data_IF_114691954597
#
_entry.id   IF_114691954597
#
_cell.length_a   1.000
_cell.length_b   1.000
_cell.length_c   1.000
_cell.angle_alpha   90.00
_cell.angle_beta   90.00
_cell.angle_gamma   90.00
#
_symmetry.space_group_name_H-M   'P 1'
#
loop_
_entity.id
_entity.type
_entity.pdbx_description
1 polymer ?
#
# COMPACT_ATOMS: atom_id res chain seq x y z
N UNK A 1 6.16 -11.55 47.15
CA UNK A 1 5.98 -12.44 45.70
C UNK A 1 4.92 -11.78 45.35
N UNK A 2 4.39 -11.47 44.26
CA UNK A 2 5.18 -11.22 42.94
C UNK A 2 5.54 -10.08 42.41
N UNK A 3 6.98 -10.11 41.53
CA UNK A 3 7.21 -8.83 40.99
C UNK A 3 6.62 -9.43 39.16
N UNK A 4 5.29 -9.29 39.21
CA UNK A 4 5.60 -9.57 37.61
C UNK A 4 5.33 -8.59 36.64
N UNK A 5 6.01 -8.15 35.81
CA UNK A 5 6.16 -6.98 34.47
C UNK A 5 6.06 -5.59 34.85
N UNK A 6 7.29 -4.90 34.75
CA UNK A 6 7.64 -4.14 33.32
C UNK A 6 9.30 -3.56 32.85
N UNK A 7 9.52 -4.19 32.47
CA UNK A 7 10.42 -3.63 31.42
C UNK A 7 9.98 -3.79 30.11
N UNK A 8 8.91 -2.23 30.15
CA UNK A 8 8.78 -1.73 28.49
C UNK A 8 9.73 -0.41 29.06
N UNK A 9 10.79 -0.33 28.00
CA UNK A 9 11.83 0.71 27.53
C UNK A 9 10.88 2.20 27.59
N UNK A 10 10.50 2.77 28.20
CA UNK A 10 9.89 4.43 28.25
C UNK A 10 10.60 4.86 28.87
N UNK A 11 11.45 5.42 29.27
CA UNK A 11 12.19 6.23 30.17
C UNK A 11 11.19 7.41 31.05
N UNK A 12 11.47 8.15 32.09
CA UNK A 12 10.82 8.76 32.58
C UNK A 12 10.07 10.40 31.91
N UNK A 13 8.56 10.39 31.55
CA UNK A 13 7.47 10.67 30.54
C UNK A 13 8.12 12.31 31.82
N UNK A 14 8.49 13.28 30.64
CA UNK A 14 8.34 14.95 31.33
C UNK A 14 7.28 15.29 31.65
N UNK A 15 6.83 16.31 32.43
CA UNK A 15 5.24 16.74 32.21
C UNK A 15 5.06 17.52 31.64
N UNK A 16 3.77 17.79 30.57
CA UNK A 16 3.20 18.10 29.66
C UNK A 16 1.91 18.91 30.10
N UNK A 17 0.95 19.67 29.25
CA UNK A 17 -0.02 20.49 29.91
C UNK A 17 -0.88 19.36 28.75
N UNK A 18 -1.96 18.84 29.60
CA UNK A 18 -2.84 18.01 28.73
C UNK A 18 -3.45 18.40 28.38
N UNK A 19 -4.29 19.80 28.43
CA UNK A 19 -5.61 20.54 27.58
C UNK A 19 -4.77 20.80 26.18
N UNK A 20 -3.73 20.62 25.64
CA UNK A 20 -3.25 21.20 24.44
C UNK A 20 -3.88 19.70 23.15
N UNK A 21 -4.10 20.33 22.61
CA UNK A 21 -4.56 19.28 21.27
C UNK A 21 -3.72 19.89 20.01
N UNK A 22 -2.91 18.53 19.31
CA UNK A 22 -2.63 19.04 17.65
C UNK A 22 -3.19 18.03 16.92
N UNK A 23 -2.97 17.83 15.46
CA UNK A 23 -3.75 16.68 14.46
C UNK A 23 -2.72 15.83 14.57
N UNK A 24 -1.36 16.13 14.94
CA UNK A 24 -0.26 14.55 15.20
C UNK A 24 -0.32 13.83 16.49
N UNK A 25 -1.12 14.32 17.09
CA UNK A 25 -0.92 14.10 18.11
C UNK A 25 0.26 15.01 19.18
N UNK A 26 0.60 14.39 20.09
CA UNK A 26 1.47 15.57 21.33
C UNK A 26 2.45 14.57 22.03
N UNK A 27 2.74 14.68 23.46
CA UNK A 27 3.67 14.72 24.11
C UNK A 27 3.22 13.06 24.24
N UNK A 28 3.97 11.54 24.00
CA UNK A 28 4.17 10.74 24.22
C UNK A 28 2.17 9.43 23.62
N UNK A 29 1.87 10.29 22.69
CA UNK A 29 0.87 9.60 22.39
C UNK A 29 0.96 8.08 22.30
N UNK A 30 -0.23 7.77 23.27
CA UNK A 30 -0.40 5.88 23.05
C UNK A 30 -1.94 6.02 23.18
N UNK A 31 -2.78 6.15 22.18
CA UNK A 31 -4.13 5.71 22.68
C UNK A 31 -4.59 4.66 22.89
N UNK A 32 -5.29 4.09 23.50
CA UNK A 32 -6.02 2.53 23.53
C UNK A 32 -5.75 2.03 22.48
N UNK A 33 -6.22 2.67 21.73
CA UNK A 33 -6.92 1.65 20.22
C UNK A 33 -6.39 2.16 19.01
N UNK A 34 -5.07 2.28 19.39
CA UNK A 34 -3.61 2.84 18.18
C UNK A 34 -4.38 1.48 17.19
N UNK A 35 -4.43 -0.18 17.50
CA UNK A 35 -4.62 -1.25 16.31
C UNK A 35 -5.77 -0.94 15.57
N UNK A 36 -6.54 -0.36 16.00
CA UNK A 36 -7.90 -0.37 15.35
C UNK A 36 -7.74 0.78 14.78
N UNK A 37 -7.51 2.09 14.93
CA UNK A 37 -6.89 3.27 14.17
C UNK A 37 -6.25 3.00 13.22
N UNK A 38 -5.13 2.60 13.31
CA UNK A 38 -3.84 1.99 11.92
C UNK A 38 -4.51 1.20 10.97
N UNK A 39 -5.56 0.27 11.59
CA UNK A 39 -6.11 -1.19 10.66
C UNK A 39 -7.34 -0.31 9.43
N UNK A 40 -7.80 0.46 10.42
CA UNK A 40 -9.05 1.28 9.77
C UNK A 40 -8.17 2.25 8.34
N UNK A 41 -7.32 2.76 8.77
CA UNK A 41 -6.44 3.69 7.71
C UNK A 41 -5.51 3.33 6.90
N UNK A 42 -4.94 1.35 7.20
CA UNK A 42 -4.66 0.87 6.08
C UNK A 42 -5.64 0.37 5.17
N UNK A 43 -6.78 -0.19 5.63
CA UNK A 43 -7.88 -0.40 4.74
C UNK A 43 -8.50 0.62 3.81
N UNK A 44 -8.49 2.00 4.16
CA UNK A 44 -8.70 3.14 3.14
C UNK A 44 -7.63 3.42 2.25
N UNK A 45 -6.25 3.51 2.85
CA UNK A 45 -4.93 3.51 1.85
C UNK A 45 -4.96 2.51 0.47
N UNK A 46 -5.11 1.12 1.14
CA UNK A 46 -5.22 -0.08 0.37
C UNK A 46 -6.17 -0.23 -0.79
N UNK A 47 -7.76 0.73 -0.42
CA UNK A 47 -8.60 0.68 -1.24
C UNK A 47 -8.60 1.72 -1.89
N UNK A 48 -7.81 3.18 -2.03
CA UNK A 48 -7.42 3.98 -2.58
C UNK A 48 -6.26 3.37 -3.64
N UNK A 49 -5.45 3.02 -3.24
CA UNK A 49 -4.34 1.80 -3.97
C UNK A 49 -4.99 1.25 -4.98
N UNK A 50 -5.66 0.34 -4.62
CA UNK A 50 -6.53 -0.66 -5.73
C UNK A 50 -7.59 0.22 -6.41
N UNK A 51 -8.05 0.87 -6.51
CA UNK A 51 -8.77 1.81 -7.58
C UNK A 51 -7.87 2.53 -8.45
N UNK A 52 -6.87 3.57 -7.81
CA UNK A 52 -5.67 3.89 -8.68
C UNK A 52 -4.89 2.97 -9.81
N UNK A 53 -4.96 1.45 -9.03
CA UNK A 53 -3.99 0.87 -9.76
C UNK A 53 -4.97 0.01 -10.99
N UNK A 54 -6.19 0.15 -10.67
CA UNK A 54 -6.72 -0.53 -11.55
C UNK A 54 -7.43 0.48 -12.63
N UNK A 55 -7.77 1.65 -12.52
CA UNK A 55 -8.00 2.41 -13.39
C UNK A 55 -6.36 3.08 -13.82
N UNK A 56 -5.06 2.90 -13.76
CA UNK A 56 -4.28 3.10 -14.17
C UNK A 56 -3.54 1.98 -15.42
N UNK A 57 -4.05 1.08 -14.96
CA UNK A 57 -3.70 -0.28 -15.71
C UNK A 57 -4.76 -0.76 -16.83
N UNK A 58 -5.63 -0.09 -16.57
CA UNK A 58 -6.69 0.11 -17.73
C UNK A 58 -6.37 1.17 -18.55
N UNK A 59 -6.09 2.15 -18.37
CA UNK A 59 -5.99 3.59 -18.79
C UNK A 59 -4.52 3.22 -19.54
N UNK A 60 -3.40 2.72 -19.20
CA UNK A 60 -1.85 2.49 -19.89
C UNK A 60 -2.08 2.32 -21.37
N UNK A 61 -1.01 3.29 -21.72
CA UNK A 61 -1.22 3.35 -23.44
C UNK A 61 0.56 3.56 -23.60
N UNK A 62 1.05 2.36 -24.45
CA UNK A 62 2.06 2.49 -25.09
C UNK A 62 2.31 2.89 -26.75
N UNK A 63 3.20 3.68 -26.74
CA UNK A 63 3.16 3.73 -28.37
C UNK A 63 4.15 2.62 -28.86
N UNK A 64 5.26 1.96 -27.70
CA UNK A 64 5.67 0.81 -28.56
C UNK A 64 5.49 -0.17 -27.17
N UNK A 65 5.24 -1.83 -28.48
CA UNK A 65 4.91 -3.08 -27.44
C UNK A 65 6.45 -3.03 -26.46
N UNK A 66 5.87 -4.08 -25.90
CA UNK A 66 7.51 -4.57 -25.17
C UNK A 66 7.83 -5.97 -25.76
N UNK A 67 8.87 -5.76 -25.91
CA UNK A 67 10.10 -7.02 -26.84
C UNK A 67 9.47 -8.70 -25.83
N UNK A 68 9.64 -9.38 -26.03
CA UNK A 68 9.47 -10.81 -25.51
C UNK A 68 10.58 -11.16 -24.82
N UNK A 69 11.91 -10.52 -25.18
CA UNK A 69 13.19 -10.85 -24.29
C UNK A 69 12.89 -10.06 -22.61
N UNK A 70 12.54 -9.66 -22.60
CA UNK A 70 12.73 -8.07 -21.53
C UNK A 70 11.40 -7.80 -20.52
N UNK A 71 11.90 -7.97 -19.49
CA UNK A 71 11.08 -8.39 -17.87
C UNK A 71 10.45 -6.93 -17.88
N UNK A 72 9.12 -6.62 -17.68
CA UNK A 72 8.73 -5.66 -16.80
C UNK A 72 7.20 -6.01 -16.08
N UNK A 73 7.65 -5.77 -14.92
CA UNK A 73 5.83 -5.68 -14.35
C UNK A 73 4.78 -5.88 -14.56
N UNK A 74 4.40 -4.33 -15.29
CA UNK A 74 3.09 -4.13 -16.03
C UNK A 74 2.65 -5.08 -16.67
N UNK A 75 3.39 -6.33 -17.25
CA UNK A 75 2.93 -7.43 -18.17
C UNK A 75 1.72 -8.08 -17.75
N UNK A 76 1.99 -8.17 -16.33
CA UNK A 76 1.05 -8.84 -15.78
C UNK A 76 -1.11 -8.43 -15.71
N UNK A 77 -0.46 -7.16 -16.22
CA UNK A 77 -1.59 -6.01 -14.97
C UNK A 77 -2.13 -5.11 -16.28
N UNK A 78 -0.79 -4.63 -17.29
CA UNK A 78 -1.59 -3.87 -18.33
C UNK A 78 -2.44 -4.56 -19.22
N UNK A 79 -3.94 -3.78 -19.44
CA UNK A 79 -4.54 -4.00 -20.29
C UNK A 79 -4.00 -4.23 -21.67
N UNK A 80 -3.87 -3.47 -22.42
CA UNK A 80 -3.06 -2.87 -23.72
C UNK A 80 -1.87 -4.22 -24.29
N UNK A 81 -0.59 -4.21 -23.06
CA UNK A 81 0.15 -5.45 -23.42
C UNK A 81 -0.68 -6.83 -23.17
N UNK A 82 -1.82 -7.47 -22.67
CA UNK A 82 -2.21 -8.56 -21.82
C UNK A 82 -3.14 -8.76 -23.44
N UNK A 83 -3.88 -7.21 -23.81
CA UNK A 83 -4.15 -8.14 -25.28
C UNK A 83 -3.61 -7.94 -26.46
N UNK A 84 -2.18 -7.10 -26.63
CA UNK A 84 -1.51 -7.11 -27.66
C UNK A 84 -0.92 -8.69 -27.53
N UNK A 85 0.17 -9.42 -26.69
CA UNK A 85 0.06 -10.37 -26.31
C UNK A 85 -0.56 -11.72 -26.77
N UNK A 86 -1.42 -11.50 -26.50
CA UNK A 86 -2.91 -12.68 -26.61
C UNK A 86 -2.92 -12.75 -28.05
N UNK A 87 -3.33 -11.65 -28.77
CA UNK A 87 -3.35 -11.20 -30.48
C UNK A 87 -1.98 -11.72 -31.09
N UNK A 88 -0.98 -11.75 -30.56
CA UNK A 88 0.30 -12.60 -31.31
C UNK A 88 0.47 -14.08 -31.03
N UNK A 89 -0.18 -14.61 -29.92
CA UNK A 89 -0.18 -15.73 -29.48
C UNK A 89 -1.20 -16.87 -30.29
N UNK A 90 -2.54 -15.81 -30.66
CA UNK A 90 -3.50 -16.06 -31.70
C UNK A 90 -3.20 -16.51 -32.89
N UNK A 91 -1.96 -15.77 -33.76
CA UNK A 91 -1.71 -15.51 -34.83
C UNK A 91 -0.75 -16.87 -35.44
N UNK A 92 -0.11 -16.91 -34.38
CA UNK A 92 1.15 -17.77 -34.41
C UNK A 92 0.32 -19.19 -34.11
N UNK A 93 -0.78 -19.49 -33.85
CA UNK A 93 -0.87 -20.83 -33.49
C UNK A 93 -2.17 -20.84 -35.02
N UNK A 94 -2.27 -20.15 -36.01
CA UNK A 94 -2.80 -20.13 -37.01
C UNK A 94 -2.02 -20.07 -37.77
N UNK A 95 -0.80 -20.08 -37.29
CA UNK A 95 0.36 -20.33 -39.41
C UNK A 95 1.27 -21.55 -38.70
#
# INVERSE_FOLDING_TARGET
MRVTQILRSGGGKVPYPKHVWSPAGGWYSQPANWKANTAVMGAVVAGVVALAWGYSAEHEFRNEMPRPDRFFPSRYWSKQIIEHERAQKAKASES
#
